data_IF_867743061703
#
_entry.id   IF_867743061703
#
_cell.length_a   1.000
_cell.length_b   1.000
_cell.length_c   1.000
_cell.angle_alpha   90.00
_cell.angle_beta   90.00
_cell.angle_gamma   90.00
#
_symmetry.space_group_name_H-M   'P 1'
#
loop_
_entity.id
_entity.type
_entity.pdbx_description
1 polymer ?
#
# COMPACT_ATOMS: atom_id res chain seq x y z
N UNK A 1 11.29 -4.19 -8.54
CA UNK A 1 10.69 -5.25 -10.02
C UNK A 1 12.36 -5.49 -10.92
N UNK A 2 13.96 -5.53 -9.94
CA UNK A 2 14.51 -6.15 -10.95
C UNK A 2 15.21 -5.31 -11.85
N UNK A 3 15.17 -4.01 -12.44
CA UNK A 3 15.60 -2.98 -13.05
C UNK A 3 17.03 -3.80 -13.52
N UNK A 4 16.98 -3.34 -14.57
CA UNK A 4 18.91 -3.31 -14.98
C UNK A 4 19.41 -2.09 -15.90
N UNK A 5 20.46 -2.10 -15.71
CA UNK A 5 20.93 -0.69 -16.19
C UNK A 5 20.36 -0.29 -17.73
N UNK A 6 20.54 -1.49 -18.57
CA UNK A 6 19.92 -1.72 -19.65
C UNK A 6 18.49 -1.18 -20.31
N UNK A 7 17.69 -1.82 -18.96
CA UNK A 7 16.46 -1.43 -18.95
C UNK A 7 15.82 0.21 -18.68
N UNK A 8 17.17 0.44 -17.71
CA UNK A 8 16.56 2.08 -17.15
C UNK A 8 17.51 3.18 -17.91
N UNK A 9 18.14 2.26 -18.76
CA UNK A 9 18.72 3.10 -20.06
C UNK A 9 17.42 3.42 -21.23
N UNK A 10 16.87 2.47 -21.50
CA UNK A 10 15.82 2.49 -22.55
C UNK A 10 14.15 3.40 -22.29
N UNK A 11 14.35 3.16 -20.68
CA UNK A 11 12.70 4.34 -20.08
C UNK A 11 13.74 5.64 -19.85
N UNK A 12 14.50 5.56 -20.04
CA UNK A 12 14.89 7.29 -19.35
C UNK A 12 15.30 7.67 -20.73
N UNK A 13 15.90 7.13 -21.62
CA UNK A 13 16.58 7.49 -23.25
C UNK A 13 18.23 8.16 -23.00
N UNK A 14 18.74 7.65 -21.89
CA UNK A 14 20.24 7.63 -21.17
C UNK A 14 20.85 7.19 -22.09
N UNK A 15 22.69 7.46 -22.26
CA UNK A 15 23.68 6.75 -22.22
C UNK A 15 23.81 5.34 -21.11
N UNK A 16 24.13 3.97 -21.24
CA UNK A 16 24.30 3.03 -21.18
C UNK A 16 25.46 3.52 -19.77
N UNK A 17 26.21 4.27 -20.13
CA UNK A 17 27.14 4.36 -18.66
C UNK A 17 26.12 5.23 -17.63
N UNK A 18 25.83 6.60 -17.94
CA UNK A 18 24.67 6.98 -16.88
C UNK A 18 23.66 6.21 -16.17
N UNK A 19 22.90 5.19 -17.20
CA UNK A 19 22.35 4.39 -16.68
C UNK A 19 23.00 3.07 -15.67
N UNK A 20 24.48 2.73 -15.46
CA UNK A 20 24.86 2.19 -14.99
C UNK A 20 25.61 2.63 -13.77
N UNK A 21 25.43 3.90 -13.85
CA UNK A 21 26.27 4.69 -12.69
C UNK A 21 25.11 5.26 -11.64
N UNK A 22 23.62 5.48 -12.02
CA UNK A 22 22.68 5.45 -11.72
C UNK A 22 22.10 4.30 -11.02
N UNK A 23 22.05 3.31 -11.53
CA UNK A 23 21.68 2.10 -10.91
C UNK A 23 22.78 1.28 -9.58
N UNK A 24 23.78 1.83 -10.17
CA UNK A 24 25.30 1.60 -9.07
C UNK A 24 25.00 2.51 -7.57
N UNK A 25 24.30 3.93 -7.80
CA UNK A 25 24.11 4.30 -6.34
C UNK A 25 22.55 4.04 -6.39
N UNK A 26 21.59 3.77 -6.98
CA UNK A 26 20.29 2.86 -6.01
C UNK A 26 20.73 1.14 -5.48
N UNK A 27 21.79 0.56 -5.85
CA UNK A 27 22.20 -0.44 -5.35
C UNK A 27 22.89 0.33 -3.61
N UNK A 28 24.13 0.67 -4.11
CA UNK A 28 24.50 1.26 -2.98
C UNK A 28 23.75 1.85 -1.63
N UNK A 29 23.04 2.47 -1.91
CA UNK A 29 22.01 3.51 -0.97
C UNK A 29 21.37 2.52 -0.72
N UNK A 30 20.61 1.49 -0.86
CA UNK A 30 20.06 0.01 -0.74
C UNK A 30 19.98 -0.77 -0.44
N UNK A 31 21.13 -0.76 0.03
CA UNK A 31 22.43 -2.41 0.36
C UNK A 31 21.66 -3.38 1.37
N UNK A 32 21.16 -2.71 2.41
CA UNK A 32 20.24 -3.27 2.69
C UNK A 32 19.35 -4.37 2.31
N UNK A 33 18.53 -3.22 2.00
CA UNK A 33 17.35 -4.26 0.64
C UNK A 33 18.30 -5.06 -0.30
N UNK A 34 19.60 -4.70 -0.79
CA UNK A 34 19.83 -6.05 -1.49
C UNK A 34 20.17 -7.44 -1.05
N UNK A 35 21.01 -7.21 0.13
CA UNK A 35 21.08 -7.97 1.06
C UNK A 35 20.24 -9.17 1.44
N UNK A 36 19.12 -8.50 2.01
CA UNK A 36 17.87 -9.15 2.49
C UNK A 36 17.65 -9.73 1.07
N UNK A 37 17.31 -9.16 0.13
CA UNK A 37 16.47 -9.77 -0.84
C UNK A 37 17.45 -11.16 -1.65
N UNK A 38 18.66 -11.07 -1.75
CA UNK A 38 19.46 -12.10 -1.51
C UNK A 38 19.38 -13.59 -1.07
N UNK A 39 20.02 -12.87 0.58
CA UNK A 39 19.44 -14.03 1.51
C UNK A 39 18.19 -14.82 1.26
N UNK A 40 17.12 -14.13 1.31
CA UNK A 40 15.66 -14.62 1.50
C UNK A 40 15.51 -15.46 -0.30
N UNK A 41 16.55 -15.24 -1.37
CA UNK A 41 16.45 -16.17 -2.43
C UNK A 41 17.19 -17.14 -1.94
N UNK A 42 18.27 -17.26 -1.49
CA UNK A 42 19.59 -18.05 -0.70
C UNK A 42 18.43 -19.45 -0.29
N UNK A 43 17.69 -18.83 0.89
CA UNK A 43 17.12 -19.13 1.19
C UNK A 43 15.87 -20.57 0.78
N UNK A 44 14.93 -19.48 0.01
CA UNK A 44 14.33 -20.05 -0.90
C UNK A 44 14.74 -21.19 -1.37
N UNK A 45 16.02 -20.99 -2.44
CA UNK A 45 16.43 -22.04 -3.32
C UNK A 45 16.54 -23.45 -2.57
N UNK A 46 17.51 -22.68 -0.92
CA UNK A 46 17.86 -24.01 -0.53
C UNK A 46 16.52 -25.12 0.40
N UNK A 47 15.56 -24.28 0.42
CA UNK A 47 13.92 -25.10 0.96
C UNK A 47 13.45 -25.84 -0.31
N UNK A 48 13.51 -25.18 -1.62
CA UNK A 48 12.49 -25.55 -2.57
C UNK A 48 10.96 -24.70 -2.47
N UNK A 49 11.37 -23.60 -1.87
CA UNK A 49 9.92 -22.46 -1.56
C UNK A 49 9.65 -21.35 -0.75
N UNK A 50 9.32 -20.11 -0.93
CA UNK A 50 9.44 -19.00 -0.15
C UNK A 50 8.08 -19.72 0.58
N UNK A 51 8.14 -19.03 2.22
CA UNK A 51 6.82 -19.14 3.00
C UNK A 51 6.71 -17.65 3.81
N UNK A 52 5.09 -16.89 3.53
CA UNK A 52 5.02 -15.93 4.43
C UNK A 52 4.73 -16.27 6.14
N UNK A 53 4.42 -14.96 6.47
CA UNK A 53 4.22 -14.70 7.79
C UNK A 53 3.52 -15.64 8.58
N UNK A 54 2.63 -16.10 7.19
CA UNK A 54 1.06 -16.86 7.66
C UNK A 54 0.78 -18.27 7.46
N UNK A 55 2.01 -18.48 6.58
CA UNK A 55 2.32 -20.11 6.07
C UNK A 55 2.13 -20.40 5.00
N UNK A 56 1.40 -19.39 4.17
CA UNK A 56 1.94 -20.10 2.75
C UNK A 56 2.92 -19.94 1.96
N UNK A 57 2.91 -20.62 1.52
CA UNK A 57 4.27 -21.61 0.70
C UNK A 57 4.21 -21.35 -1.10
N UNK A 58 4.86 -20.78 -1.49
CA UNK A 58 4.75 -20.51 -2.93
C UNK A 58 6.04 -21.89 -3.63
N UNK A 59 6.02 -22.37 -4.14
CA UNK A 59 6.81 -23.49 -4.31
C UNK A 59 7.79 -23.60 -5.76
N UNK A 60 8.96 -23.96 -5.54
CA UNK A 60 9.98 -22.92 -6.77
C UNK A 60 10.03 -24.37 -7.74
N UNK A 61 9.92 -24.24 -9.12
CA UNK A 61 9.96 -24.32 -10.30
C UNK A 61 11.55 -24.17 -10.74
N UNK A 62 12.10 -25.16 -11.48
CA UNK A 62 13.41 -25.19 -11.50
C UNK A 62 13.67 -24.46 -12.82
N UNK A 63 12.40 -23.52 -13.85
CA UNK A 63 12.86 -22.28 -14.43
C UNK A 63 12.54 -21.49 -13.45
N UNK A 64 12.16 -21.03 -12.16
CA UNK A 64 12.25 -20.25 -11.47
C UNK A 64 13.43 -20.02 -10.76
N UNK A 65 13.72 -21.06 -10.67
CA UNK A 65 15.53 -21.24 -9.46
C UNK A 65 16.15 -20.55 -10.89
N UNK A 66 16.50 -21.08 -12.05
CA UNK A 66 17.18 -20.34 -13.09
C UNK A 66 17.45 -18.43 -12.81
N UNK A 67 15.89 -18.40 -12.54
CA UNK A 67 16.02 -16.79 -13.03
C UNK A 67 15.10 -16.05 -11.56
N UNK A 68 16.46 -16.22 -10.78
CA UNK A 68 16.42 -15.33 -9.48
C UNK A 68 15.48 -14.05 -9.54
N UNK A 69 15.70 -13.24 -10.58
CA UNK A 69 14.70 -12.07 -10.73
C UNK A 69 13.30 -11.64 -10.81
N UNK A 70 12.92 -13.07 -10.91
CA UNK A 70 11.53 -13.15 -10.66
C UNK A 70 10.89 -13.45 -9.11
N UNK A 71 11.84 -14.25 -8.67
CA UNK A 71 11.82 -14.52 -7.18
C UNK A 71 12.01 -13.14 -6.21
N UNK A 72 12.61 -12.12 -6.67
CA UNK A 72 12.84 -10.94 -6.12
C UNK A 72 11.17 -10.37 -5.11
N UNK A 73 10.38 -10.17 -6.11
CA UNK A 73 9.12 -9.65 -5.85
C UNK A 73 8.24 -10.42 -5.16
N UNK A 74 8.35 -11.85 -5.09
CA UNK A 74 7.41 -12.45 -4.36
C UNK A 74 7.22 -12.50 -3.08
N UNK A 75 8.56 -11.94 -2.46
CA UNK A 75 8.33 -11.99 -1.19
C UNK A 75 7.22 -11.02 -0.73
N UNK A 76 7.63 -9.59 -1.62
CA UNK A 76 6.99 -8.33 -1.10
C UNK A 76 5.09 -8.94 -1.48
N UNK A 77 4.93 -9.07 -3.03
CA UNK A 77 3.74 -9.44 -3.47
C UNK A 77 3.14 -10.29 -2.32
N UNK A 78 3.53 -11.11 -2.09
CA UNK A 78 2.79 -12.28 -1.58
C UNK A 78 2.36 -11.58 0.21
N UNK A 79 3.41 -10.66 0.63
CA UNK A 79 3.06 -9.91 1.95
C UNK A 79 1.94 -9.43 2.35
N UNK A 80 2.12 -8.30 0.82
CA UNK A 80 0.94 -7.24 0.16
C UNK A 80 -0.24 -8.15 0.39
N UNK A 81 -0.47 -9.56 -0.45
CA UNK A 81 -1.21 -10.10 -0.60
C UNK A 81 -2.14 -10.59 1.05
N UNK A 82 -0.87 -10.85 1.97
CA UNK A 82 -1.18 -11.24 3.17
C UNK A 82 -2.04 -9.90 4.41
N UNK A 83 -1.29 -9.06 3.98
CA UNK A 83 -1.81 -7.35 4.44
C UNK A 83 -3.18 -7.44 4.33
N UNK A 84 -3.69 -7.42 2.69
CA UNK A 84 -4.99 -7.32 2.31
C UNK A 84 -6.08 -8.48 2.99
N UNK A 85 -5.71 -9.11 2.96
CA UNK A 85 -6.50 -10.53 3.40
C UNK A 85 -6.76 -10.26 5.08
N UNK A 86 -5.77 -9.85 5.58
CA UNK A 86 -5.88 -9.73 6.93
C UNK A 86 -7.03 -8.47 7.45
N UNK A 87 -6.65 -7.14 6.46
CA UNK A 87 -7.02 -6.00 6.46
C UNK A 87 -8.95 -6.36 6.56
N UNK A 88 -9.10 -7.26 4.62
CA UNK A 88 -10.10 -7.28 5.11
C UNK A 88 -11.17 -8.59 6.28
N UNK A 89 -10.72 -9.73 7.17
CA UNK A 89 -11.13 -9.93 7.85
C UNK A 89 -11.04 -8.86 9.58
N UNK A 90 -10.55 -8.20 9.47
CA UNK A 90 -10.59 -7.00 10.45
C UNK A 90 -11.38 -6.12 10.30
N UNK A 91 -12.02 -5.77 9.02
CA UNK A 91 -13.07 -5.10 8.42
C UNK A 91 -14.44 -5.42 8.57
N UNK A 92 -14.07 -6.83 8.33
CA UNK A 92 -15.86 -7.44 8.32
C UNK A 92 -16.32 -7.74 9.69
N UNK A 93 -15.21 -8.29 10.57
CA UNK A 93 -15.13 -8.10 11.82
C UNK A 93 -15.72 -6.65 12.72
N UNK A 94 -15.49 -5.62 12.03
CA UNK A 94 -16.35 -4.30 12.20
C UNK A 94 -17.39 -4.00 11.65
N UNK A 95 -17.86 -4.81 11.27
CA UNK A 95 -19.37 -4.67 9.86
C UNK A 95 -18.96 -3.87 8.92
N UNK A 96 -17.94 -3.40 8.32
CA UNK A 96 -18.28 -2.76 7.36
C UNK A 96 -18.00 -3.45 6.07
N UNK A 97 -19.14 -2.73 5.07
CA UNK A 97 -19.51 -3.50 4.10
C UNK A 97 -18.61 -3.69 2.92
N UNK A 98 -18.11 -4.78 2.74
CA UNK A 98 -16.81 -4.72 1.43
C UNK A 98 -17.93 -5.43 0.19
N UNK A 99 -17.46 -4.45 -0.77
CA UNK A 99 -18.32 -4.81 -2.41
C UNK A 99 -17.15 -5.53 -2.70
N UNK A 100 -15.91 -5.08 -3.20
CA UNK A 100 -15.41 -5.79 -3.84
C UNK A 100 -13.34 -5.50 -3.52
N UNK A 101 -12.84 -6.15 -4.05
CA UNK A 101 -11.26 -6.52 -3.76
C UNK A 101 -10.76 -5.75 -5.32
N UNK A 102 -9.82 -4.88 -5.15
CA UNK A 102 -9.06 -4.76 -6.46
C UNK A 102 -7.48 -4.38 -6.18
N UNK A 103 -6.83 -5.49 -6.88
CA UNK A 103 -5.57 -5.34 -6.93
C UNK A 103 -5.43 -5.58 -5.20
N UNK A 104 -4.60 -4.02 -5.08
CA UNK A 104 -4.37 -3.68 -3.35
C UNK A 104 -5.04 -3.12 -2.63
N UNK A 105 -6.52 -2.70 -3.34
CA UNK A 105 -7.54 -1.91 -2.72
C UNK A 105 -8.44 -2.41 -2.62
N UNK A 106 -9.99 -1.87 -1.49
CA UNK A 106 -10.60 -2.76 -1.25
C UNK A 106 -11.82 -1.78 -1.33
N UNK A 107 -13.05 -2.15 -2.08
CA UNK A 107 -14.00 -1.45 -2.40
C UNK A 107 -14.88 -0.95 -0.99
N UNK A 108 -15.09 0.05 -0.65
CA UNK A 108 -16.11 -0.41 0.44
C UNK A 108 -17.52 0.45 0.45
N UNK A 109 -18.74 -0.53 0.55
CA UNK A 109 -20.16 0.57 0.27
C UNK A 109 -20.36 1.39 1.62
N UNK A 110 -20.33 2.69 1.73
CA UNK A 110 -20.72 3.55 2.78
C UNK A 110 -22.12 3.65 3.01
N UNK A 111 -23.34 3.53 3.60
CA UNK A 111 -24.30 4.04 3.42
C UNK A 111 -24.24 5.27 3.67
N UNK A 112 -25.03 6.32 3.08
CA UNK A 112 -25.21 7.44 3.17
C UNK A 112 -26.05 8.15 4.32
N UNK A 113 -25.01 8.53 4.96
CA UNK A 113 -24.49 9.09 6.42
C UNK A 113 -24.53 10.57 6.00
N UNK A 114 -24.94 11.33 7.21
CA UNK A 114 -23.68 12.54 7.40
C UNK A 114 -22.72 12.46 7.44
N UNK A 115 -21.80 13.96 7.35
CA UNK A 115 -20.85 13.91 6.79
C UNK A 115 -19.61 13.62 7.80
N UNK A 116 -19.85 13.61 9.33
CA UNK A 116 -19.27 13.17 10.59
C UNK A 116 -19.27 11.77 10.56
N UNK A 117 -20.04 11.03 9.89
CA UNK A 117 -20.33 9.37 10.08
C UNK A 117 -19.14 8.91 9.28
N UNK A 118 -19.10 9.20 8.14
CA UNK A 118 -18.92 9.32 7.00
C UNK A 118 -17.05 9.51 7.16
N UNK A 119 -16.26 10.46 7.59
CA UNK A 119 -15.40 10.47 8.46
C UNK A 119 -14.60 9.80 8.98
N UNK A 120 -15.87 9.37 10.31
CA UNK A 120 -15.10 8.38 11.10
C UNK A 120 -15.11 6.89 11.11
N UNK A 121 -15.81 6.78 9.92
CA UNK A 121 -15.54 5.47 9.07
C UNK A 121 -14.31 5.56 8.17
N UNK A 122 -14.35 6.42 7.84
CA UNK A 122 -12.78 6.34 6.75
C UNK A 122 -11.86 6.36 7.96
N UNK A 123 -11.51 6.87 8.70
CA UNK A 123 -10.72 6.79 9.59
C UNK A 123 -10.40 5.94 10.55
N UNK A 124 -11.36 4.98 11.10
CA UNK A 124 -11.33 3.51 11.03
C UNK A 124 -10.77 2.89 10.26
N UNK A 125 -11.53 2.64 8.63
CA UNK A 125 -11.03 2.02 8.10
C UNK A 125 -9.61 2.08 7.44
N UNK A 126 -8.90 3.09 7.34
CA UNK A 126 -7.10 3.44 7.17
C UNK A 126 -6.55 3.02 8.68
N UNK A 127 -7.16 3.38 9.75
CA UNK A 127 -6.70 2.77 11.10
C UNK A 127 -6.23 1.87 10.91
N UNK A 128 -7.87 0.35 10.73
CA UNK A 128 -7.77 -1.17 10.61
C UNK A 128 -6.58 -1.69 9.66
N UNK A 129 -6.75 -1.14 8.69
CA UNK A 129 -5.77 -1.35 7.49
C UNK A 129 -4.26 -1.21 7.43
N UNK A 130 -3.78 0.06 8.44
CA UNK A 130 -2.37 -0.12 8.35
C UNK A 130 -2.38 -1.13 9.92
N UNK A 131 -2.79 -0.95 10.47
CA UNK A 131 -2.90 -2.34 11.60
C UNK A 131 -2.94 -3.19 10.96
N UNK A 132 -3.02 -3.98 10.22
CA UNK A 132 -3.33 -5.38 9.56
C UNK A 132 -2.01 -5.23 8.80
N UNK A 133 -1.24 -4.29 8.39
CA UNK A 133 0.22 -4.13 7.67
C UNK A 133 1.02 -4.43 9.21
N UNK A 134 1.11 -4.10 9.69
CA UNK A 134 1.73 -3.74 11.23
C UNK A 134 1.97 -5.65 11.74
N UNK A 135 0.67 -6.31 11.75
CA UNK A 135 -0.06 -7.58 11.85
C UNK A 135 1.32 -8.37 11.43
N UNK A 136 1.08 -7.84 10.00
CA UNK A 136 2.01 -8.99 8.50
C UNK A 136 3.16 -8.62 8.96
N UNK A 137 3.73 -7.39 8.67
CA UNK A 137 5.42 -6.80 8.23
C UNK A 137 5.27 -6.52 9.25
N UNK A 138 4.93 -6.11 10.69
CA UNK A 138 5.95 -5.67 12.05
C UNK A 138 5.76 -3.72 11.95
N UNK A 139 5.22 -3.58 10.61
CA UNK A 139 5.17 -1.91 10.53
C UNK A 139 4.07 -1.37 9.48
N UNK A 140 3.45 -0.25 10.12
CA UNK A 140 2.10 0.41 9.62
C UNK A 140 2.52 0.79 8.06
N UNK A 141 1.35 1.36 7.43
CA UNK A 141 1.49 1.51 6.20
C UNK A 141 0.61 2.25 6.03
N UNK A 142 0.71 3.22 5.43
CA UNK A 142 -0.06 4.62 4.42
C UNK A 142 -0.74 3.96 3.70
N UNK A 143 -2.16 4.60 3.88
CA UNK A 143 -3.85 4.41 3.01
C UNK A 143 -4.52 5.27 2.99
N UNK A 144 -3.79 5.57 1.23
CA UNK A 144 -4.85 5.89 0.80
C UNK A 144 -6.32 6.15 0.37
N UNK A 145 -7.31 7.01 0.30
CA UNK A 145 -8.79 7.14 0.49
C UNK A 145 -9.30 7.71 -0.95
N UNK A 146 -9.78 6.77 -1.68
CA UNK A 146 -10.51 7.82 -2.89
C UNK A 146 -12.06 7.73 -2.39
N UNK A 147 -12.73 8.50 -2.77
CA UNK A 147 -14.16 8.90 -2.72
C UNK A 147 -14.77 8.13 -4.39
N UNK A 148 -15.53 7.31 -4.66
CA UNK A 148 -16.25 6.79 -5.40
C UNK A 148 -17.60 6.98 -5.61
N UNK A 149 -18.55 8.01 -6.38
CA UNK A 149 -19.92 8.12 -6.54
C UNK A 149 -20.76 7.18 -7.02
N UNK A 150 -21.82 7.36 -7.81
CA UNK A 150 -22.79 6.17 -8.07
C UNK A 150 -22.45 5.64 -9.44
N UNK A 151 -20.91 5.69 -9.85
CA UNK A 151 -20.57 4.81 -10.56
C UNK A 151 -19.36 4.24 -10.45
N UNK A 152 -18.71 3.26 -10.39
CA UNK A 152 -16.84 2.41 -10.73
C UNK A 152 -16.14 3.38 -11.64
N UNK A 153 -16.33 4.29 -12.25
CA UNK A 153 -15.80 5.04 -13.26
C UNK A 153 -15.77 6.53 -12.64
N UNK A 154 -14.19 6.68 -12.03
CA UNK A 154 -14.19 7.73 -11.08
C UNK A 154 -14.17 9.04 -12.31
N UNK A 155 -15.19 10.13 -12.34
CA UNK A 155 -15.70 11.09 -13.00
C UNK A 155 -14.33 12.34 -12.19
N UNK A 156 -13.75 12.86 -13.40
CA UNK A 156 -12.90 14.14 -12.87
C UNK A 156 -13.79 15.04 -11.92
N UNK A 157 -15.71 14.95 -11.56
CA UNK A 157 -16.43 15.92 -11.50
C UNK A 157 -16.37 15.07 -10.07
N UNK A 158 -16.46 13.83 -9.45
CA UNK A 158 -16.41 12.77 -8.14
C UNK A 158 -14.75 13.56 -7.38
N UNK A 159 -14.48 13.50 -8.01
CA UNK A 159 -12.76 13.96 -7.33
C UNK A 159 -12.66 15.31 -7.11
N UNK A 160 -13.46 16.44 -8.02
CA UNK A 160 -13.59 17.60 -7.50
C UNK A 160 -14.15 18.18 -6.17
N UNK A 161 -15.51 17.01 -6.08
CA UNK A 161 -16.68 17.45 -5.35
C UNK A 161 -15.98 16.92 -3.65
N UNK A 162 -14.93 15.35 -3.77
CA UNK A 162 -14.42 15.25 -2.59
C UNK A 162 -13.22 15.78 -1.83
N UNK A 163 -12.35 16.85 -2.93
CA UNK A 163 -11.76 17.92 -2.74
C UNK A 163 -12.58 19.19 -1.88
N UNK A 164 -13.38 19.46 -2.35
CA UNK A 164 -14.70 20.10 -1.78
C UNK A 164 -14.94 20.00 -0.16
N UNK A 165 -15.17 18.49 -0.40
CA UNK A 165 -15.73 18.01 0.85
C UNK A 165 -15.02 18.27 2.03
N UNK A 166 -13.79 17.48 1.30
CA UNK A 166 -12.54 17.08 2.30
C UNK A 166 -11.85 18.94 3.44
N UNK A 167 -11.78 19.76 2.26
CA UNK A 167 -11.86 21.24 2.40
C UNK A 167 -12.55 21.78 3.15
N UNK A 168 -13.75 21.62 3.10
CA UNK A 168 -14.68 22.10 4.01
C UNK A 168 -14.75 21.53 5.65
N UNK A 169 -14.51 20.19 5.31
CA UNK A 169 -13.70 19.36 6.67
C UNK A 169 -12.99 19.65 7.48
N UNK A 170 -12.01 20.06 7.05
CA UNK A 170 -10.66 20.65 7.60
C UNK A 170 -10.67 22.11 8.04
N UNK A 171 -10.94 22.77 6.99
CA UNK A 171 -12.19 24.07 7.62
C UNK A 171 -12.89 24.36 9.06
N UNK A 172 -14.01 23.37 9.14
CA UNK A 172 -14.32 23.04 10.18
C UNK A 172 -13.71 23.05 11.24
N UNK A 173 -12.87 22.12 11.44
CA UNK A 173 -12.11 21.61 12.12
C UNK A 173 -10.95 23.10 13.05
N UNK A 174 -10.21 23.16 12.21
CA UNK A 174 -9.82 24.42 12.54
C UNK A 174 -10.32 25.92 13.11
N UNK A 175 -11.45 26.15 12.60
CA UNK A 175 -11.83 26.75 13.02
C UNK A 175 -12.79 26.86 14.39
N UNK A 176 -13.05 25.42 14.64
CA UNK A 176 -13.45 25.20 15.93
C UNK A 176 -11.98 25.16 17.19
N UNK A 177 -10.99 24.95 16.76
CA UNK A 177 -9.61 25.10 17.54
C UNK A 177 -9.32 26.03 17.78
N UNK A 178 -9.94 27.17 17.08
CA UNK A 178 -9.81 29.07 17.31
C UNK A 178 -10.82 29.08 18.27
N UNK A 179 -12.22 28.96 18.22
CA UNK A 179 -13.15 28.90 18.83
C UNK A 179 -13.25 28.63 20.51
N UNK A 180 -12.05 27.33 20.49
CA UNK A 180 -11.90 26.79 22.16
C UNK A 180 -10.68 27.81 22.43
N UNK A 181 -9.79 28.41 22.06
CA UNK A 181 -8.84 28.98 22.40
C UNK A 181 -9.58 30.79 22.78
N UNK A 182 -10.13 30.65 22.73
CA UNK A 182 -10.98 32.46 22.68
C UNK A 182 -11.52 32.37 24.25
N UNK A 183 -12.04 31.55 24.46
CA UNK A 183 -12.68 31.07 25.53
C UNK A 183 -11.92 30.89 27.17
N UNK A 184 -10.75 30.99 27.15
CA UNK A 184 -9.86 30.88 28.76
C UNK A 184 -8.78 32.16 28.80
N UNK A 185 -9.50 33.43 28.93
CA UNK A 185 -8.73 34.48 29.30
C UNK A 185 -10.21 35.32 29.53
N UNK A 186 -10.45 34.92 31.28
CA UNK A 186 -10.68 36.02 32.48
C UNK A 186 -10.96 34.77 33.53
#
# INVERSE_FOLDING_TARGET
>A
YGQTPYGLKNKLGISLPNATFIHSQIVRTYNVFQEWSKNIIAKANQRGYFITKYGWKYWLSDREIANPRRLTNWPIQSHGSEILRRAMIDLDERNFEISMIIHDAVLIHCKKKNLRAMINDIKEIKKVMSEAAEKVIGAPIGVDVELIGESYVQKKEDKKKWEQLYEKLIKAKTGRIASTKKGKVD
#
